data_IF_943662387587
#
_entry.id   IF_943662387587
#
_cell.length_a   1.000
_cell.length_b   1.000
_cell.length_c   1.000
_cell.angle_alpha   90.00
_cell.angle_beta   90.00
_cell.angle_gamma   90.00
#
_symmetry.space_group_name_H-M   'P 1'
#
loop_
_entity.id
_entity.type
_entity.pdbx_description
1 polymer ?
#
# COMPACT_ATOMS: atom_id res chain seq x y z
N UNK A 1 12.21 28.78 6.82
CA UNK A 1 13.24 27.65 6.33
C UNK A 1 13.75 27.38 7.73
N UNK A 2 12.85 26.77 8.53
CA UNK A 2 13.45 25.76 9.97
C UNK A 2 12.78 24.58 9.61
N UNK A 3 13.57 23.63 9.96
CA UNK A 3 13.21 22.31 10.55
C UNK A 3 11.74 22.37 11.60
N UNK A 4 10.43 21.64 11.39
CA UNK A 4 9.53 20.92 12.29
C UNK A 4 9.52 20.27 12.66
N UNK A 5 9.96 19.61 14.19
CA UNK A 5 9.57 18.03 14.75
C UNK A 5 8.28 18.33 15.23
N UNK A 6 7.34 16.97 14.80
CA UNK A 6 6.12 16.65 15.30
C UNK A 6 6.56 14.93 16.43
N UNK A 7 5.42 14.94 17.22
CA UNK A 7 5.31 14.13 17.97
C UNK A 7 4.25 12.82 17.69
N UNK A 8 4.26 11.98 17.88
CA UNK A 8 3.38 11.01 16.75
C UNK A 8 3.45 9.55 17.65
N UNK A 9 2.54 8.55 18.01
CA UNK A 9 2.07 7.73 18.55
C UNK A 9 3.54 6.67 18.13
N UNK A 10 4.50 5.96 18.99
CA UNK A 10 5.40 5.55 18.61
C UNK A 10 4.55 4.00 17.57
N UNK A 11 5.12 3.90 16.19
CA UNK A 11 4.58 2.76 14.78
C UNK A 11 5.82 2.38 14.55
N UNK A 12 6.20 1.54 14.02
CA UNK A 12 7.41 1.15 12.43
C UNK A 12 6.60 1.01 11.40
N UNK A 13 6.89 1.99 10.48
CA UNK A 13 6.59 2.08 9.43
C UNK A 13 7.43 1.97 8.77
N UNK A 14 7.59 1.05 7.33
CA UNK A 14 8.42 0.93 6.67
C UNK A 14 7.93 1.62 4.99
N UNK A 15 6.64 1.94 3.84
CA UNK A 15 6.34 2.73 3.39
C UNK A 15 5.04 3.31 3.55
N UNK A 16 5.23 4.73 3.15
CA UNK A 16 4.20 6.04 2.49
C UNK A 16 3.57 5.64 1.83
N UNK A 17 2.29 5.88 1.69
CA UNK A 17 1.29 6.10 0.39
C UNK A 17 2.00 7.49 -0.03
N UNK A 18 1.23 8.32 0.16
CA UNK A 18 1.92 9.80 -0.06
C UNK A 18 1.58 10.73 1.11
N UNK A 19 1.88 11.95 0.77
CA UNK A 19 1.72 13.01 1.71
C UNK A 19 1.17 14.45 0.99
N UNK A 20 0.74 15.18 1.40
CA UNK A 20 0.16 16.22 0.62
C UNK A 20 -0.25 17.10 2.04
N UNK A 21 -0.60 18.74 1.62
CA UNK A 21 -0.96 19.55 2.14
C UNK A 21 -2.62 20.15 2.07
N UNK A 22 -3.10 20.28 2.89
CA UNK A 22 -4.76 20.77 3.04
C UNK A 22 -4.35 21.98 4.10
N UNK A 23 -5.94 22.70 4.08
CA UNK A 23 -5.97 24.01 4.58
C UNK A 23 -7.72 23.08 5.28
N UNK A 24 -7.26 23.61 6.95
CA UNK A 24 -8.59 22.87 7.95
C UNK A 24 -10.00 24.14 7.69
N UNK A 25 -10.70 23.75 8.31
CA UNK A 25 -11.54 24.52 8.37
C UNK A 25 -11.43 26.11 9.10
N UNK A 26 -10.99 26.10 9.87
CA UNK A 26 -10.10 27.13 10.40
C UNK A 26 -8.89 28.02 9.31
N UNK A 27 -8.40 27.71 8.43
CA UNK A 27 -7.49 28.65 7.84
C UNK A 27 -6.49 27.88 8.23
N UNK A 28 -6.09 26.95 8.20
CA UNK A 28 -4.83 26.76 8.69
C UNK A 28 -3.87 25.14 8.26
N UNK A 29 -2.99 25.41 7.55
CA UNK A 29 -2.22 24.30 7.27
C UNK A 29 -2.29 23.14 7.85
N UNK A 30 -2.49 21.72 6.72
CA UNK A 30 -2.15 20.98 7.59
C UNK A 30 -0.95 19.93 6.60
N UNK A 31 -0.34 19.08 7.11
CA UNK A 31 0.38 17.94 6.12
C UNK A 31 -0.35 16.88 6.62
N UNK A 32 -0.99 16.06 5.37
CA UNK A 32 -1.77 14.78 5.70
C UNK A 32 -0.72 13.73 5.20
N UNK A 33 -0.37 12.66 5.85
CA UNK A 33 0.46 11.88 5.78
C UNK A 33 -0.09 10.37 6.02
N UNK A 34 -0.21 9.41 4.74
CA UNK A 34 -0.79 8.19 4.24
C UNK A 34 0.26 7.17 4.67
N UNK A 35 0.41 5.84 4.95
CA UNK A 35 1.42 4.95 4.55
C UNK A 35 1.17 3.86 5.77
N UNK A 36 1.97 2.61 6.23
CA UNK A 36 1.41 1.48 6.04
C UNK A 36 2.20 0.87 7.46
N UNK A 37 2.17 1.34 8.61
CA UNK A 37 2.98 0.80 9.81
C UNK A 37 2.68 -0.31 10.10
N UNK A 38 3.09 -0.96 10.79
CA UNK A 38 3.01 -1.91 11.45
C UNK A 38 1.50 -2.16 12.75
N UNK A 39 0.48 -2.98 12.38
CA UNK A 39 -0.36 -2.90 13.82
C UNK A 39 -0.06 -3.62 14.56
N UNK A 40 -0.16 -2.23 15.88
CA UNK A 40 0.00 -2.07 17.29
C UNK A 40 -0.86 -3.36 17.89
N UNK A 41 -0.16 -4.42 17.98
CA UNK A 41 -0.91 -5.80 18.64
C UNK A 41 -1.08 -5.41 20.25
N UNK A 42 -2.34 -5.73 20.68
CA UNK A 42 -3.13 -5.82 21.94
C UNK A 42 -2.83 -6.59 22.58
N UNK A 43 -2.93 -6.72 24.15
CA UNK A 43 -3.18 -8.09 25.15
C UNK A 43 -4.63 -7.79 25.48
N UNK A 44 -5.21 -8.65 26.39
CA UNK A 44 -6.57 -8.46 26.60
C UNK A 44 -7.47 -7.22 27.83
N UNK A 45 -6.03 -6.60 28.11
CA UNK A 45 -6.51 -5.81 28.99
C UNK A 45 -5.76 -4.33 27.92
N UNK A 46 -5.82 -4.49 27.07
CA UNK A 46 -5.78 -3.23 26.09
C UNK A 46 -4.09 -2.69 25.77
N UNK A 47 -3.02 -3.64 26.83
CA UNK A 47 -2.04 -2.62 26.54
C UNK A 47 -1.19 -3.33 25.47
N UNK A 48 -0.30 -2.75 24.82
CA UNK A 48 0.80 -3.05 23.96
C UNK A 48 1.57 -4.42 24.17
N UNK A 49 1.49 -5.34 23.44
CA UNK A 49 2.02 -6.66 23.45
C UNK A 49 3.60 -6.11 22.66
N UNK A 50 4.02 -5.83 23.13
CA UNK A 50 5.56 -5.46 22.85
C UNK A 50 6.53 -6.73 22.52
N UNK A 51 5.97 -7.79 22.83
CA UNK A 51 7.30 -9.16 22.52
C UNK A 51 6.44 -9.97 21.47
N UNK A 52 5.15 -9.48 20.88
CA UNK A 52 4.38 -10.07 20.07
C UNK A 52 5.06 -9.17 18.49
N UNK A 53 4.88 -7.82 18.96
CA UNK A 53 5.20 -6.86 17.91
C UNK A 53 6.97 -7.13 17.88
N UNK A 54 7.79 -7.18 18.58
CA UNK A 54 9.27 -7.27 18.11
C UNK A 54 9.44 -8.95 18.18
N UNK A 55 8.71 -9.70 17.99
CA UNK A 55 8.45 -11.35 17.24
C UNK A 55 8.50 -11.09 16.21
N UNK A 56 6.99 -10.25 15.92
CA UNK A 56 6.67 -9.97 14.63
C UNK A 56 7.88 -9.43 13.73
N UNK A 57 8.31 -8.30 13.70
CA UNK A 57 9.50 -7.88 13.03
C UNK A 57 10.42 -8.61 12.82
N UNK A 58 11.06 -9.25 14.37
CA UNK A 58 12.35 -10.47 14.25
C UNK A 58 12.72 -10.91 13.42
N UNK A 59 11.05 -11.89 13.30
CA UNK A 59 10.96 -13.36 12.27
C UNK A 59 10.21 -12.72 10.63
N UNK A 60 10.22 -11.41 10.56
CA UNK A 60 9.53 -10.90 9.44
C UNK A 60 8.50 -11.05 8.89
N UNK A 61 7.77 -11.60 10.15
CA UNK A 61 6.05 -11.25 10.16
C UNK A 61 5.62 -9.95 9.41
N UNK A 62 4.62 -10.00 8.27
CA UNK A 62 4.05 -8.66 7.83
C UNK A 62 2.53 -8.94 8.49
N UNK A 63 2.11 -7.77 9.04
CA UNK A 63 1.14 -7.15 10.34
C UNK A 63 1.05 -5.94 10.32
N UNK A 64 0.57 -5.63 9.05
CA UNK A 64 0.27 -3.75 8.84
C UNK A 64 -0.78 -3.82 8.60
N UNK A 65 -0.76 -2.27 9.08
CA UNK A 65 -2.64 -1.14 8.71
C UNK A 65 -2.50 -0.13 7.74
N UNK A 66 -3.52 0.42 7.22
CA UNK A 66 -3.28 1.60 6.76
C UNK A 66 -3.47 2.98 7.65
N UNK A 67 -2.80 3.77 7.40
CA UNK A 67 -2.65 4.54 8.88
C UNK A 67 -2.35 6.26 8.05
N UNK A 68 -3.06 6.82 8.55
CA UNK A 68 -3.35 8.67 8.69
C UNK A 68 -2.50 9.04 9.57
N UNK A 69 -1.68 10.07 9.43
CA UNK A 69 -0.94 11.04 10.16
C UNK A 69 -1.49 12.41 9.54
N UNK A 70 -2.11 13.48 10.74
CA UNK A 70 -2.07 14.86 10.10
C UNK A 70 -1.12 16.07 11.10
N UNK A 71 -0.46 17.07 10.45
CA UNK A 71 0.34 17.90 10.75
C UNK A 71 -0.05 19.23 10.81
N UNK A 72 -0.31 19.64 11.91
CA UNK A 72 -1.07 21.11 12.14
C UNK A 72 0.22 22.30 11.82
N UNK A 73 0.15 22.96 10.90
CA UNK A 73 1.65 23.51 11.07
C UNK A 73 1.24 25.13 11.41
N UNK A 74 0.30 25.31 12.36
CA UNK A 74 -0.16 26.71 12.55
C UNK A 74 0.25 25.97 14.12
N UNK A 75 -0.32 25.04 14.88
CA UNK A 75 -0.42 24.34 15.95
C UNK A 75 0.69 23.75 16.70
N UNK A 76 1.16 22.95 15.71
CA UNK A 76 2.47 22.00 15.26
C UNK A 76 1.19 20.93 16.46
N UNK A 77 0.38 20.72 16.41
CA UNK A 77 -0.35 19.48 16.74
C UNK A 77 -0.48 18.20 15.98
N UNK A 78 -0.32 16.75 16.33
CA UNK A 78 -0.28 15.88 15.60
C UNK A 78 -1.82 15.31 15.84
N UNK A 79 -2.45 14.50 14.55
CA UNK A 79 -3.61 14.04 14.95
C UNK A 79 -3.48 12.76 14.05
N UNK A 80 -3.71 11.68 14.64
CA UNK A 80 -3.30 10.57 13.87
C UNK A 80 -4.55 9.46 13.91
N UNK A 81 -5.07 8.46 13.14
CA UNK A 81 -6.06 7.51 12.93
C UNK A 81 -6.21 6.59 12.18
N UNK A 82 -5.86 5.28 12.14
CA UNK A 82 -6.34 4.23 11.84
C UNK A 82 -7.42 4.46 10.02
N UNK A 83 -7.28 3.99 9.09
CA UNK A 83 -7.71 3.93 8.02
C UNK A 83 -8.81 2.80 7.54
N UNK A 84 -7.78 1.67 7.72
CA UNK A 84 -7.95 0.47 7.48
C UNK A 84 -7.10 -0.71 8.40
N UNK A 85 -8.18 -1.22 9.12
CA UNK A 85 -7.23 -2.55 10.03
C UNK A 85 -7.62 -3.48 9.34
N UNK A 86 -8.53 -3.60 8.35
CA UNK A 86 -9.23 -4.85 8.19
C UNK A 86 -7.82 -5.96 7.42
N UNK A 87 -7.60 -5.06 6.18
CA UNK A 87 -6.73 -5.34 5.15
C UNK A 87 -5.30 -4.98 5.94
N UNK A 88 -4.68 -6.59 5.87
CA UNK A 88 -2.88 -6.26 5.89
C UNK A 88 -2.44 -6.04 4.68
N UNK A 89 -1.43 -4.61 4.41
CA UNK A 89 -1.24 -4.52 2.74
C UNK A 89 -0.01 -3.79 3.23
N UNK A 90 0.56 -3.66 2.42
CA UNK A 90 1.67 -2.89 1.96
C UNK A 90 2.19 -2.49 0.68
N UNK A 91 3.45 -1.82 0.33
CA UNK A 91 3.83 -1.58 -1.18
C UNK A 91 3.16 -1.03 -1.58
N UNK A 92 2.48 0.10 -0.82
CA UNK A 92 1.94 1.24 -1.50
C UNK A 92 1.71 1.53 -2.51
N UNK A 93 0.89 1.74 -4.11
CA UNK A 93 1.42 2.69 -5.10
C UNK A 93 0.49 3.54 -5.47
N UNK A 94 0.37 4.75 -6.24
CA UNK A 94 -0.81 5.82 -6.32
C UNK A 94 -0.28 5.84 -8.10
N UNK A 95 -0.99 6.68 -8.67
CA UNK A 95 -0.79 7.25 -9.68
C UNK A 95 0.16 8.64 -9.53
N UNK A 96 1.11 8.19 -9.83
CA UNK A 96 2.61 9.33 -9.80
C UNK A 96 2.44 10.46 -10.54
N UNK A 97 1.46 11.32 -10.61
CA UNK A 97 0.61 12.54 -11.14
C UNK A 97 -0.14 13.01 -9.99
N UNK A 98 -0.49 12.28 -8.82
CA UNK A 98 -0.66 12.68 -7.65
C UNK A 98 0.27 12.64 -6.78
N UNK A 99 1.61 12.47 -6.69
CA UNK A 99 2.60 12.35 -5.82
C UNK A 99 2.90 13.59 -5.10
N UNK A 100 2.51 13.98 -3.99
CA UNK A 100 2.89 15.21 -3.11
C UNK A 100 1.53 16.24 -3.36
N UNK A 101 0.75 15.43 -4.11
CA UNK A 101 -1.17 15.97 -3.77
C UNK A 101 -1.96 15.24 -3.15
N UNK A 102 -3.29 15.67 -3.33
CA UNK A 102 -4.14 14.69 -2.34
C UNK A 102 -4.13 13.80 -3.28
N UNK A 103 -4.29 12.86 -3.39
CA UNK A 103 -5.04 11.29 -4.07
C UNK A 103 -6.10 10.85 -3.32
N UNK A 104 -7.07 10.19 -4.49
CA UNK A 104 -8.29 9.28 -3.65
C UNK A 104 -7.87 7.86 -3.77
N UNK A 105 -6.78 7.91 -4.48
CA UNK A 105 -7.24 5.98 -4.98
C UNK A 105 -5.30 5.55 -4.27
N UNK A 106 -4.95 4.45 -3.97
CA UNK A 106 -4.00 3.76 -3.73
C UNK A 106 -4.21 2.58 -4.04
N UNK A 107 -3.29 1.59 -4.42
CA UNK A 107 -3.06 0.18 -4.58
C UNK A 107 -2.33 -0.35 -3.85
N UNK A 108 -2.49 -1.40 -2.91
CA UNK A 108 -1.46 -1.92 -1.90
C UNK A 108 -1.38 -3.31 -2.04
N UNK A 109 -0.52 -4.04 -1.81
CA UNK A 109 -0.37 -5.42 -2.12
C UNK A 109 -1.18 -5.78 -1.12
N UNK A 110 -1.39 -7.04 -1.02
CA UNK A 110 -2.10 -7.82 0.20
C UNK A 110 -1.09 -8.32 0.81
N UNK A 111 -0.51 -8.82 1.55
CA UNK A 111 -0.29 -9.59 2.59
C UNK A 111 -0.69 -10.54 3.28
N UNK A 112 0.30 -11.69 2.96
CA UNK A 112 -0.24 -13.26 3.04
C UNK A 112 0.42 -13.05 4.41
N UNK A 113 -0.34 -14.08 5.39
CA UNK A 113 -0.51 -15.16 6.34
C UNK A 113 1.19 -15.99 6.40
N UNK A 114 1.76 -15.67 7.22
CA UNK A 114 3.33 -16.36 6.65
C UNK A 114 2.82 -17.97 7.30
N UNK A 115 3.36 -18.56 6.54
CA UNK A 115 2.88 -20.27 7.51
C UNK A 115 4.45 -20.57 7.68
N UNK A 116 5.44 -20.18 6.86
CA UNK A 116 6.93 -20.68 7.25
C UNK A 116 7.39 -19.39 7.31
N UNK A 117 8.82 -19.75 7.38
CA UNK A 117 9.96 -18.60 7.45
C UNK A 117 10.21 -18.02 6.07
N UNK A 118 9.69 -19.02 5.23
CA UNK A 118 9.99 -18.23 3.67
C UNK A 118 9.25 -17.01 3.27
N UNK A 119 9.65 -16.43 2.68
CA UNK A 119 9.40 -15.42 2.42
C UNK A 119 7.84 -14.31 2.58
N UNK A 120 7.66 -13.06 2.77
CA UNK A 120 6.51 -12.59 2.43
C UNK A 120 5.54 -13.08 1.58
N UNK A 121 4.15 -13.49 1.33
CA UNK A 121 3.95 -13.85 0.10
C UNK A 121 2.47 -12.62 -0.24
N UNK A 122 3.03 -12.24 -0.87
CA UNK A 122 2.13 -11.10 -1.94
C UNK A 122 1.19 -11.47 -2.40
N UNK A 123 -0.32 -12.03 -2.22
CA UNK A 123 -1.67 -12.45 -2.52
C UNK A 123 -2.08 -11.97 -3.11
N UNK A 124 -1.72 -10.72 -3.30
CA UNK A 124 -3.17 -10.02 -4.41
C UNK A 124 -2.48 -8.48 -3.97
N UNK A 125 -4.27 -7.76 -4.23
CA UNK A 125 -3.78 -6.39 -4.63
C UNK A 125 -5.74 -6.19 -3.68
N UNK A 126 -4.97 -5.06 -2.72
CA UNK A 126 -5.70 -3.97 -2.18
C UNK A 126 -6.09 -2.65 -3.16
N UNK A 127 -7.40 -2.15 -3.43
CA UNK A 127 -7.57 -0.94 -3.68
C UNK A 127 -8.44 0.02 -2.95
N UNK A 128 -7.66 0.91 -2.32
CA UNK A 128 -8.48 2.32 -1.54
C UNK A 128 -8.89 3.04 -2.24
N UNK A 129 -10.49 3.55 -2.12
CA UNK A 129 -11.29 4.49 -2.35
C UNK A 129 -11.41 5.78 -1.02
N UNK A 130 -10.58 7.01 -0.81
CA UNK A 130 -10.37 7.37 0.53
C UNK A 130 -11.71 8.32 0.53
N UNK A 131 -12.12 8.87 -0.43
CA UNK A 131 -13.19 9.75 -0.41
C UNK A 131 -14.62 8.63 0.14
N UNK A 132 -14.93 7.50 -0.95
CA UNK A 132 -15.97 7.00 -0.35
C UNK A 132 -15.78 6.16 1.12
N UNK A 133 -14.73 6.08 1.68
CA UNK A 133 -14.35 5.42 2.61
C UNK A 133 -14.43 3.53 1.95
N UNK A 134 -14.38 3.00 1.07
CA UNK A 134 -14.31 1.66 0.99
C UNK A 134 -13.14 1.17 0.35
N UNK A 135 -12.81 0.03 0.50
CA UNK A 135 -11.88 -1.20 -0.06
C UNK A 135 -11.79 -2.27 -1.15
N UNK A 136 -11.53 -2.52 -2.05
CA UNK A 136 -12.12 -4.05 -2.49
C UNK A 136 -10.34 -4.43 -2.63
N UNK A 137 -10.55 -5.94 -2.60
CA UNK A 137 -9.13 -6.91 -2.83
C UNK A 137 -9.62 -7.93 -3.60
N UNK A 138 -8.46 -8.09 -4.52
CA UNK A 138 -7.90 -9.04 -5.37
C UNK A 138 -7.00 -9.89 -5.50
N UNK A 139 -7.66 -11.38 -5.17
CA UNK A 139 -6.63 -13.11 -4.40
C UNK A 139 -6.94 -13.34 -5.02
N UNK A 140 -6.27 -13.99 -6.31
CA UNK A 140 -6.60 -14.83 -7.57
C UNK A 140 -6.57 -16.40 -7.26
N UNK A 141 -6.17 -16.83 -6.04
CA UNK A 141 -6.19 -17.90 -5.13
C UNK A 141 -4.80 -18.37 -4.73
N UNK A 142 -4.28 -19.54 -4.53
CA UNK A 142 -3.57 -19.87 -3.98
C UNK A 142 -2.42 -20.19 -5.04
N UNK A 143 -0.89 -19.87 -5.12
CA UNK A 143 0.02 -20.10 -5.48
C UNK A 143 0.24 -18.95 -6.81
N UNK A 144 -0.46 -18.03 -6.23
CA UNK A 144 0.15 -16.17 -7.10
C UNK A 144 1.01 -15.58 -6.22
N UNK A 145 2.12 -15.84 -6.36
CA UNK A 145 2.56 -13.99 -5.70
C UNK A 145 2.91 -13.20 -6.54
N UNK A 146 2.90 -11.84 -5.76
CA UNK A 146 2.82 -10.76 -6.66
C UNK A 146 4.19 -10.13 -6.15
N UNK A 147 4.54 -8.92 -7.09
CA UNK A 147 5.54 -8.04 -6.46
C UNK A 147 4.66 -6.76 -6.45
N UNK A 148 5.42 -5.63 -6.26
CA UNK A 148 4.89 -4.48 -5.89
C UNK A 148 4.17 -3.87 -7.16
N UNK A 149 2.92 -3.39 -7.67
CA UNK A 149 2.25 -3.13 -8.91
C UNK A 149 2.04 -1.70 -9.32
N UNK A 150 3.47 -1.32 -9.52
CA UNK A 150 3.26 0.58 -10.15
C UNK A 150 2.26 0.53 -11.13
N UNK A 151 1.58 1.62 -11.26
CA UNK A 151 0.51 2.42 -11.62
C UNK A 151 0.86 3.08 -12.91
N UNK A 152 0.37 2.26 -14.01
CA UNK A 152 0.78 2.69 -15.38
C UNK A 152 -0.56 3.54 -15.91
N UNK A 153 -0.42 4.61 -16.07
CA UNK A 153 -1.67 5.91 -16.91
C UNK A 153 -2.01 5.34 -18.06
N UNK A 154 -3.42 5.31 -18.30
CA UNK A 154 -3.99 5.74 -20.08
C UNK A 154 -3.55 6.47 -20.48
N UNK A 155 -3.33 5.92 -22.17
CA UNK A 155 -3.29 6.91 -23.02
C UNK A 155 -4.55 8.04 -22.58
N UNK A 156 -4.26 9.61 -22.76
CA UNK A 156 -5.31 9.83 -22.61
C UNK A 156 -6.28 9.91 -21.04
N UNK A 157 -5.78 9.51 -19.56
CA UNK A 157 -6.44 9.38 -18.89
C UNK A 157 -7.91 10.93 -18.33
N UNK A 158 -8.62 10.32 -17.93
CA UNK A 158 -9.98 11.20 -17.58
C UNK A 158 -9.80 11.21 -15.92
N UNK A 159 -9.60 10.21 -15.43
CA UNK A 159 -10.12 9.81 -14.09
C UNK A 159 -8.58 9.27 -13.20
N UNK A 160 -8.44 9.79 -11.64
CA UNK A 160 -7.46 9.58 -11.25
C UNK A 160 -6.49 8.24 -11.57
N UNK A 161 -7.87 6.88 -11.60
CA UNK A 161 -7.61 5.56 -11.61
C UNK A 161 -7.53 4.99 -12.67
N UNK A 162 -7.57 5.97 -13.92
CA UNK A 162 -8.34 5.55 -15.62
C UNK A 162 -6.66 5.02 -16.09
N UNK A 163 -6.33 3.82 -15.60
CA UNK A 163 -5.21 3.14 -15.95
C UNK A 163 -5.06 1.77 -15.25
N UNK A 164 -3.84 1.03 -15.29
CA UNK A 164 -3.56 -0.12 -15.23
C UNK A 164 -2.56 -0.36 -13.86
N UNK A 165 -2.54 -1.44 -12.98
CA UNK A 165 -1.56 -2.24 -12.08
C UNK A 165 -0.58 -2.59 -13.18
N UNK A 166 0.43 -2.95 -12.86
CA UNK A 166 1.59 -3.76 -14.16
C UNK A 166 2.50 -4.36 -12.84
N UNK A 167 2.19 -5.77 -13.20
CA UNK A 167 2.88 -6.32 -11.72
C UNK A 167 3.74 -7.92 -12.15
N UNK A 168 4.85 -8.22 -11.83
CA UNK A 168 5.43 -9.42 -11.67
C UNK A 168 4.44 -10.38 -10.65
N UNK A 169 4.52 -11.44 -11.52
CA UNK A 169 3.45 -12.54 -10.72
C UNK A 169 3.98 -13.97 -10.60
N UNK A 170 4.67 -14.17 -10.01
CA UNK A 170 4.94 -15.74 -9.56
C UNK A 170 3.69 -16.81 -9.43
N UNK A 171 3.53 -17.50 -10.31
CA UNK A 171 2.40 -18.73 -10.91
C UNK A 171 3.31 -20.00 -10.28
N UNK A 172 3.22 -20.30 -9.48
CA UNK A 172 3.46 -21.75 -8.69
C UNK A 172 2.68 -23.27 -9.54
N UNK A 173 1.49 -22.85 -9.72
CA UNK A 173 0.72 -23.55 -10.52
C UNK A 173 1.59 -24.01 -12.02
N UNK A 174 1.93 -23.26 -12.46
CA UNK A 174 2.42 -23.14 -13.89
C UNK A 174 4.51 -23.43 -13.80
N UNK A 175 4.75 -23.30 -12.68
CA UNK A 175 6.24 -22.99 -12.35
C UNK A 175 6.57 -22.03 -12.97
N UNK A 176 5.85 -21.00 -13.51
CA UNK A 176 6.34 -19.79 -14.27
C UNK A 176 6.17 -18.43 -13.54
N UNK A 177 6.96 -17.29 -14.05
CA UNK A 177 6.91 -15.89 -13.64
C UNK A 177 5.57 -15.11 -15.13
N UNK A 178 4.98 -14.33 -14.98
CA UNK A 178 4.04 -13.84 -15.44
C UNK A 178 4.09 -12.53 -15.40
N UNK A 179 3.74 -11.56 -16.40
CA UNK A 179 3.38 -9.89 -15.82
C UNK A 179 1.92 -10.01 -15.89
N UNK A 180 1.28 -9.38 -15.18
CA UNK A 180 0.22 -9.18 -15.18
C UNK A 180 -0.93 -7.65 -15.38
N UNK A 181 -1.49 -7.11 -16.54
CA UNK A 181 -1.34 -6.36 -16.60
C UNK A 181 -3.02 -6.13 -16.29
N UNK A 182 -3.40 -5.21 -14.86
CA UNK A 182 -4.74 -5.14 -14.01
C UNK A 182 -5.43 -4.17 -14.41
N UNK A 183 -6.68 -3.85 -14.94
CA UNK A 183 -7.63 -2.59 -15.01
C UNK A 183 -7.78 -1.82 -13.67
N UNK A 184 -7.03 -0.99 -13.30
CA UNK A 184 -7.32 -0.27 -11.93
C UNK A 184 -8.41 0.10 -11.73
N UNK A 185 -9.42 0.32 -12.31
CA UNK A 185 -10.84 0.25 -12.24
C UNK A 185 -11.49 -0.63 -11.39
N UNK A 186 -11.26 -1.67 -11.88
CA UNK A 186 -12.23 -3.24 -11.96
C UNK A 186 -10.99 -4.48 -11.12
N UNK A 187 -9.81 -3.86 -10.52
CA UNK A 187 -9.19 -4.66 -9.88
C UNK A 187 -9.58 -6.45 -10.14
N UNK A 188 -10.59 -6.51 -9.16
CA UNK A 188 -11.20 -7.55 -9.04
C UNK A 188 -11.80 -8.78 -10.31
N UNK A 189 -11.83 -8.13 -11.19
CA UNK A 189 -12.22 -8.41 -12.54
C UNK A 189 -11.10 -9.49 -12.70
N UNK A 190 -9.50 -9.06 -12.30
CA UNK A 190 -8.61 -9.65 -12.27
C UNK A 190 -7.48 -8.92 -13.76
N UNK A 191 -6.50 -10.07 -14.21
CA UNK A 191 -5.86 -8.67 -15.05
C UNK A 191 -6.11 -9.17 -16.54
N UNK A 192 -6.31 -7.88 -17.44
CA UNK A 192 -6.78 -7.98 -18.43
C UNK A 192 -5.79 -8.65 -19.75
N UNK A 193 -4.84 -8.90 -19.23
CA UNK A 193 -3.71 -9.30 -19.74
C UNK A 193 -2.68 -10.26 -18.83
N UNK A 194 -1.90 -11.06 -19.45
CA UNK A 194 -0.97 -11.88 -19.14
C UNK A 194 0.05 -12.02 -20.16
N UNK A 195 1.19 -11.61 -19.57
CA UNK A 195 2.50 -12.06 -20.30
C UNK A 195 3.04 -12.86 -19.68
N UNK A 196 3.55 -13.77 -20.52
CA UNK A 196 4.35 -15.07 -19.59
C UNK A 196 5.79 -14.78 -19.80
N UNK A 197 6.73 -14.82 -19.05
CA UNK A 197 7.87 -14.63 -19.39
C UNK A 197 8.49 -16.07 -19.35
N UNK A 198 9.71 -15.35 -20.15
CA UNK A 198 10.31 -17.10 -20.33
C UNK A 198 11.51 -17.89 -19.74
N UNK A 199 11.57 -17.08 -18.83
CA UNK A 199 12.36 -17.73 -17.48
C UNK A 199 11.72 -16.56 -16.39
N UNK A 200 12.45 -17.35 -15.14
CA UNK A 200 11.47 -17.31 -12.98
C UNK A 200 12.34 -15.65 -13.38
N UNK A 201 11.50 -14.73 -12.88
CA UNK A 201 11.63 -13.66 -12.28
C UNK A 201 11.59 -13.83 -10.51
N UNK A 202 12.61 -13.43 -9.67
CA UNK A 202 12.37 -13.68 -8.56
C UNK A 202 11.35 -12.95 -7.60
N UNK A 203 10.79 -12.94 -6.73
CA UNK A 203 10.06 -11.57 -5.80
C UNK A 203 11.05 -10.91 -5.64
N UNK A 204 10.87 -10.15 -6.64
CA UNK A 204 11.26 -8.26 -6.26
C UNK A 204 10.53 -7.30 -4.93
N UNK A 205 11.00 -6.44 -5.57
CA UNK A 205 10.57 -5.23 -3.77
C UNK A 205 9.64 -4.00 -4.97
N UNK A 206 10.86 -2.72 -5.00
CA UNK A 206 10.19 -2.01 -5.87
C UNK A 206 10.41 -1.74 -7.31
N UNK A 207 9.26 -1.64 -7.90
CA UNK A 207 8.91 -1.03 -9.16
C UNK A 207 8.68 0.02 -9.76
N UNK A 208 9.00 0.75 -10.57
CA UNK A 208 8.29 1.65 -11.12
C UNK A 208 8.03 1.90 -12.74
N UNK A 209 6.99 2.69 -13.22
CA UNK A 209 6.47 2.54 -14.85
C UNK A 209 6.99 3.88 -14.93
N UNK A 210 7.80 3.74 -16.22
CA UNK A 210 7.85 4.85 -17.38
C UNK A 210 7.57 5.17 -18.28
N UNK A 211 6.20 5.84 -18.21
CA UNK A 211 5.72 5.85 -20.33
C UNK A 211 6.48 6.47 -20.69
N UNK A 212 6.53 5.93 -22.12
CA UNK A 212 6.83 6.67 -23.07
C UNK A 212 7.27 8.12 -23.18
N UNK A 213 8.36 8.26 -24.18
CA UNK A 213 8.63 10.25 -23.76
C UNK A 213 7.91 10.55 -24.97
#
# INVERSE_FOLDING_TARGET
DQIRWFEASPRYMLHAVNAWEEVNAQGETEIIMLGTPYAMPKQFDGSLDVKRLLFTIGTQGMDQELYQWRFNLATGQTRESVVDDVFNTEFPMINARFQGYKNRYSYNVLMGKMRTLEQPRFQGLVKYDYELGHSVAYNPGEGYWFSEAPFAERDNAQLEDDGYLVSFVWNEQAQRSEVWVIDAQHITQGPVARVILPQRVPNGFHGTWVSQA
#
